data_IF_307133304320
#
_entry.id   IF_307133304320
#
_cell.length_a   1.000
_cell.length_b   1.000
_cell.length_c   1.000
_cell.angle_alpha   90.00
_cell.angle_beta   90.00
_cell.angle_gamma   90.00
#
_symmetry.space_group_name_H-M   'P 1'
#
loop_
_entity.id
_entity.type
_entity.pdbx_description
1 polymer ?
#
# COMPACT_ATOMS: atom_id res chain seq x y z
N UNK A 1 22.30 -26.65 -23.27
CA UNK A 1 21.00 -26.71 -22.78
C UNK A 1 21.53 -25.85 -21.02
N UNK A 2 22.35 -26.55 -20.37
CA UNK A 2 22.59 -26.59 -19.13
C UNK A 2 23.17 -25.05 -18.34
N UNK A 3 24.36 -24.52 -19.36
CA UNK A 3 24.83 -22.95 -19.29
C UNK A 3 23.83 -22.01 -19.25
N UNK A 4 23.07 -22.19 -20.45
CA UNK A 4 21.69 -21.32 -20.04
C UNK A 4 20.77 -21.13 -19.02
N UNK A 5 20.24 -22.37 -18.58
CA UNK A 5 19.75 -22.57 -17.84
C UNK A 5 20.07 -21.88 -16.15
N UNK A 6 21.47 -21.97 -16.30
CA UNK A 6 22.74 -21.87 -15.12
C UNK A 6 22.90 -20.05 -15.32
N UNK A 7 22.76 -19.64 -15.84
CA UNK A 7 22.93 -18.17 -16.60
C UNK A 7 21.58 -17.53 -15.95
N UNK A 8 20.27 -18.17 -17.00
CA UNK A 8 19.09 -17.62 -16.49
C UNK A 8 18.71 -17.65 -14.48
N UNK A 9 19.04 -18.55 -14.26
CA UNK A 9 19.17 -18.58 -12.71
C UNK A 9 19.77 -17.89 -12.07
N UNK A 10 21.39 -17.76 -12.24
CA UNK A 10 22.25 -16.44 -11.93
C UNK A 10 21.53 -15.51 -12.27
N UNK A 11 21.33 -15.11 -12.81
CA UNK A 11 20.61 -13.42 -12.90
C UNK A 11 19.07 -13.32 -12.43
N UNK A 12 18.30 -14.45 -12.16
CA UNK A 12 16.91 -14.06 -11.43
C UNK A 12 17.31 -14.00 -9.88
N UNK A 13 18.01 -14.30 -9.21
CA UNK A 13 18.73 -14.04 -7.71
C UNK A 13 18.99 -12.67 -7.83
N UNK A 14 19.74 -12.30 -8.53
CA UNK A 14 20.30 -10.65 -8.58
C UNK A 14 18.85 -9.59 -8.99
N UNK A 15 18.24 -10.27 -9.94
CA UNK A 15 17.55 -8.74 -9.75
C UNK A 15 16.49 -9.41 -8.79
N UNK A 16 16.22 -10.26 -8.20
CA UNK A 16 15.40 -10.48 -6.77
C UNK A 16 16.29 -9.49 -5.38
N UNK A 17 17.23 -9.68 -5.44
CA UNK A 17 18.13 -9.38 -4.40
C UNK A 17 18.26 -7.26 -4.99
N UNK A 18 17.87 -7.67 -6.18
CA UNK A 18 18.34 -5.69 -6.30
C UNK A 18 17.12 -4.95 -5.90
N UNK A 19 15.98 -6.03 -6.74
CA UNK A 19 14.60 -5.54 -6.28
C UNK A 19 13.73 -5.06 -5.01
N UNK A 20 14.65 -6.41 -4.08
CA UNK A 20 14.46 -6.37 -2.71
C UNK A 20 14.85 -5.21 -1.62
N UNK A 21 16.45 -5.29 -2.45
CA UNK A 21 17.19 -3.91 -1.80
C UNK A 21 16.61 -2.48 -2.29
N UNK A 22 16.37 -2.16 -3.61
CA UNK A 22 15.38 -0.87 -3.99
C UNK A 22 13.96 -1.02 -3.01
N UNK A 23 13.30 -1.82 -2.83
CA UNK A 23 11.98 -1.84 -2.50
C UNK A 23 12.37 -1.39 -0.84
N UNK A 24 13.16 -2.03 -0.16
CA UNK A 24 13.84 -1.53 1.10
C UNK A 24 14.11 -0.60 1.29
N UNK A 25 14.83 -0.12 0.77
CA UNK A 25 15.79 1.76 1.10
C UNK A 25 14.22 2.85 0.29
N UNK A 26 13.55 2.22 -0.62
CA UNK A 26 11.95 2.89 -1.12
C UNK A 26 11.55 3.26 0.14
N UNK A 27 11.08 2.22 0.58
CA UNK A 27 9.93 2.53 1.94
C UNK A 27 10.86 2.79 3.32
N UNK A 28 12.00 2.31 3.65
CA UNK A 28 12.46 3.72 4.59
C UNK A 28 12.87 5.05 4.03
N UNK A 29 13.06 5.12 3.24
CA UNK A 29 13.40 7.23 2.94
C UNK A 29 11.34 7.51 2.93
N UNK A 30 11.00 7.24 2.30
CA UNK A 30 9.25 6.91 2.22
C UNK A 30 8.35 7.21 3.72
N UNK A 31 9.21 6.02 4.39
CA UNK A 31 8.13 6.19 5.68
C UNK A 31 7.72 7.16 6.71
N UNK A 32 8.57 8.12 6.64
CA UNK A 32 7.99 9.61 6.79
C UNK A 32 7.20 9.91 6.56
N UNK A 33 6.77 10.26 5.21
CA UNK A 33 5.12 10.46 4.62
C UNK A 33 4.36 9.49 4.70
N UNK A 34 4.66 8.03 5.73
CA UNK A 34 3.48 7.38 5.82
C UNK A 34 3.01 7.57 7.25
N UNK A 35 4.07 7.86 7.54
CA UNK A 35 3.44 8.55 9.18
C UNK A 35 2.64 9.55 9.26
N UNK A 36 3.25 10.80 8.59
CA UNK A 36 2.61 12.11 7.99
C UNK A 36 1.02 11.33 7.56
N UNK A 37 0.96 11.30 6.45
CA UNK A 37 -0.43 10.59 5.97
C UNK A 37 -1.17 9.94 7.02
N UNK A 38 -0.91 8.81 7.70
CA UNK A 38 -1.73 8.10 8.52
C UNK A 38 -2.54 9.24 9.62
N UNK A 39 -1.30 9.81 9.84
CA UNK A 39 -2.03 10.77 11.09
C UNK A 39 -3.13 12.23 10.43
N UNK A 40 -2.76 12.46 8.93
CA UNK A 40 -3.60 13.09 8.70
C UNK A 40 -4.87 12.38 8.33
N UNK A 41 -5.22 11.22 7.99
CA UNK A 41 -6.73 10.17 7.82
C UNK A 41 -7.25 10.64 8.85
N UNK A 42 -6.33 10.12 9.74
CA UNK A 42 -6.67 9.95 11.17
C UNK A 42 -7.35 11.14 12.28
N UNK A 43 -7.33 12.52 11.52
CA UNK A 43 -6.80 14.08 12.02
C UNK A 43 -8.69 14.05 11.66
N UNK A 44 -9.19 13.93 12.78
CA UNK A 44 -10.80 14.48 12.50
C UNK A 44 -11.31 15.79 13.17
N UNK A 45 -10.26 16.64 13.68
CA UNK A 45 -10.65 17.82 13.76
C UNK A 45 -11.39 18.35 14.97
N UNK A 46 -12.41 17.41 15.50
CA UNK A 46 -13.42 17.75 16.36
C UNK A 46 -12.56 17.78 17.82
N UNK A 47 -11.54 16.71 18.13
CA UNK A 47 -11.26 16.59 19.53
C UNK A 47 -9.37 15.85 18.92
N UNK A 48 -8.77 16.32 18.84
CA UNK A 48 -7.50 15.38 18.80
C UNK A 48 -6.33 15.71 19.73
N UNK A 49 -6.30 14.53 20.45
CA UNK A 49 -4.80 14.18 21.11
C UNK A 49 -3.53 14.20 20.02
N UNK A 50 -4.05 14.90 18.93
CA UNK A 50 -2.84 14.89 17.90
C UNK A 50 -2.87 16.36 17.33
N UNK A 51 -1.70 16.81 16.91
CA UNK A 51 -1.32 17.63 16.38
C UNK A 51 -2.13 18.20 15.28
N UNK A 52 -2.39 19.38 15.00
CA UNK A 52 -2.96 19.87 13.90
C UNK A 52 -2.23 20.40 13.44
N UNK A 53 -2.04 20.02 11.63
CA UNK A 53 -0.73 20.13 10.75
C UNK A 53 -1.34 21.20 9.75
N UNK A 54 -0.94 22.29 9.50
CA UNK A 54 -1.06 23.23 8.67
C UNK A 54 -0.99 22.29 7.28
N UNK A 55 0.45 21.97 7.27
CA UNK A 55 1.22 21.23 5.84
C UNK A 55 1.85 19.92 6.21
N UNK A 56 1.83 19.18 5.01
CA UNK A 56 2.76 18.11 4.96
C UNK A 56 4.69 17.85 5.54
N UNK A 57 5.12 19.26 5.34
CA UNK A 57 6.23 19.78 5.81
C UNK A 57 6.16 19.75 6.84
N UNK A 58 5.78 20.94 7.55
CA UNK A 58 4.94 21.11 8.88
C UNK A 58 4.55 19.94 9.76
N UNK A 59 3.70 19.03 9.06
CA UNK A 59 4.02 18.07 10.07
C UNK A 59 5.15 16.93 10.37
N UNK A 60 6.20 16.64 9.21
CA UNK A 60 7.18 16.44 9.09
C UNK A 60 8.38 16.85 10.49
N UNK A 61 8.42 18.22 9.93
CA UNK A 61 8.93 19.07 10.98
C UNK A 61 8.58 19.26 12.59
N UNK A 62 7.46 19.27 12.35
CA UNK A 62 6.58 18.70 14.05
C UNK A 62 7.23 17.87 14.64
N UNK A 63 6.49 16.34 14.15
CA UNK A 63 6.87 15.41 14.68
C UNK A 63 8.28 15.06 14.85
N UNK A 64 9.45 15.44 14.11
CA UNK A 64 10.78 15.93 14.01
C UNK A 64 11.46 16.04 15.73
N UNK A 65 10.44 17.15 15.55
CA UNK A 65 11.10 18.19 16.67
C UNK A 65 10.32 17.71 18.04
N UNK A 66 9.13 16.94 18.29
CA UNK A 66 8.59 16.98 19.09
C UNK A 66 8.68 15.48 19.84
N UNK A 67 8.72 14.79 18.76
CA UNK A 67 8.80 12.78 18.22
C UNK A 67 10.13 12.28 18.50
N UNK A 68 10.99 13.16 17.57
CA UNK A 68 12.13 12.38 17.61
C UNK A 68 12.24 11.55 15.92
N UNK A 69 13.21 11.11 16.31
CA UNK A 69 13.33 10.03 14.69
C UNK A 69 12.76 8.75 15.26
N UNK A 70 12.45 8.29 16.10
CA UNK A 70 11.76 7.29 16.49
C UNK A 70 10.01 7.56 16.58
N UNK A 71 9.52 8.96 16.42
CA UNK A 71 8.49 9.09 16.19
C UNK A 71 7.99 9.30 14.56
N UNK A 72 9.14 9.66 13.45
CA UNK A 72 9.14 9.45 11.89
C UNK A 72 9.26 7.84 11.66
N UNK A 73 9.84 7.38 11.99
CA UNK A 73 10.04 5.96 11.62
C UNK A 73 8.98 4.95 12.52
N UNK A 74 8.20 5.36 13.25
CA UNK A 74 6.94 4.38 14.64
C UNK A 74 6.86 3.59 12.95
N UNK A 75 6.07 1.99 13.52
CA UNK A 75 5.73 1.68 13.06
C UNK A 75 6.25 0.78 11.52
N UNK A 76 7.77 0.97 11.58
CA UNK A 76 8.51 0.71 10.62
C UNK A 76 8.59 -0.48 10.42
N UNK A 77 8.70 -1.30 11.19
CA UNK A 77 8.96 -3.34 11.67
C UNK A 77 8.04 -3.74 11.17
N UNK A 78 6.70 -3.41 12.00
CA UNK A 78 6.12 -4.38 11.56
C UNK A 78 4.96 -3.68 9.83
N UNK A 79 5.74 -2.65 9.71
CA UNK A 79 5.15 -2.68 7.93
C UNK A 79 5.67 -3.05 7.48
N UNK A 80 7.21 -3.29 7.32
CA UNK A 80 8.07 -4.05 6.38
C UNK A 80 7.67 -6.03 6.93
N UNK A 81 7.55 -6.63 8.07
CA UNK A 81 7.20 -7.51 8.48
C UNK A 81 5.79 -7.86 7.34
N UNK A 82 4.86 -6.96 8.07
CA UNK A 82 3.28 -7.26 7.36
C UNK A 82 3.23 -7.02 6.20
N UNK A 83 3.97 -6.19 4.86
CA UNK A 83 4.31 -6.32 3.70
C UNK A 83 5.08 -7.33 3.17
N UNK A 84 6.03 -7.62 3.75
CA UNK A 84 7.21 -9.43 3.23
C UNK A 84 5.87 -10.84 3.49
N UNK A 85 5.26 -10.81 4.82
CA UNK A 85 4.21 -11.55 5.04
C UNK A 85 3.23 -11.73 3.36
N UNK A 86 2.67 -10.52 4.15
CA UNK A 86 1.67 -10.19 3.06
C UNK A 86 1.76 -11.01 1.67
N UNK A 87 2.71 -10.40 1.04
CA UNK A 87 3.46 -10.65 -0.44
C UNK A 87 3.63 -12.76 -0.59
N UNK A 88 4.41 -13.15 0.66
CA UNK A 88 4.27 -13.87 0.49
C UNK A 88 2.76 -15.41 0.81
N UNK A 89 2.25 -14.91 1.85
CA UNK A 89 0.88 -15.20 1.82
C UNK A 89 -0.55 -15.25 0.51
N UNK A 90 -0.06 -14.02 -0.42
CA UNK A 90 -0.67 -13.93 -1.20
C UNK A 90 -0.44 -14.98 -2.68
N UNK A 91 1.27 -14.75 -2.96
CA UNK A 91 1.08 -16.22 -3.68
C UNK A 91 1.06 -16.94 -3.48
N UNK A 92 1.13 -17.55 -2.27
CA UNK A 92 0.67 -19.08 -1.73
C UNK A 92 -0.56 -19.37 -1.86
N UNK A 93 -1.76 -18.48 -1.73
CA UNK A 93 -3.08 -18.33 -1.81
C UNK A 93 -3.50 -18.25 -2.99
N UNK A 94 -3.14 -17.41 -3.83
CA UNK A 94 -3.12 -17.71 -5.76
C UNK A 94 -2.91 -18.64 -6.25
N UNK A 95 -1.61 -19.19 -5.45
CA UNK A 95 -1.35 -20.36 -6.87
C UNK A 95 -2.12 -21.46 -6.19
N UNK A 96 -2.88 -21.57 -4.58
CA UNK A 96 -3.58 -22.60 -4.57
C UNK A 96 -5.32 -22.18 -5.43
N UNK A 97 -5.33 -21.16 -5.19
CA UNK A 97 -6.73 -20.96 -5.59
C UNK A 97 -6.52 -20.84 -6.97
N UNK A 98 -5.64 -20.64 -8.10
CA UNK A 98 -5.37 -20.88 -9.20
C UNK A 98 -5.21 -22.54 -9.81
N UNK A 99 -4.23 -23.41 -9.16
CA UNK A 99 -4.52 -24.81 -9.34
C UNK A 99 -6.07 -25.29 -9.43
N UNK A 100 -6.62 -24.19 -7.84
CA UNK A 100 -8.11 -25.39 -7.45
C UNK A 100 -8.90 -24.83 -8.47
N UNK A 101 -9.00 -24.21 -9.34
CA UNK A 101 -9.72 -23.18 -10.55
C UNK A 101 -9.53 -23.92 -11.84
N UNK A 102 -7.91 -24.09 -12.06
CA UNK A 102 -7.47 -25.02 -13.08
C UNK A 102 -8.21 -26.43 -13.44
N UNK A 103 -8.30 -26.94 -12.08
CA UNK A 103 -8.02 -28.55 -12.08
C UNK A 103 -9.98 -28.76 -12.59
N UNK A 104 -10.75 -27.87 -12.42
CA UNK A 104 -12.16 -27.76 -12.83
C UNK A 104 -12.12 -27.59 -14.43
N UNK A 105 -11.61 -26.92 -14.90
CA UNK A 105 -11.79 -27.01 -16.60
C UNK A 105 -10.26 -27.31 -17.23
N UNK A 106 -10.67 -28.09 -18.26
CA UNK A 106 -9.20 -28.32 -19.50
C UNK A 106 -9.06 -27.49 -20.22
N UNK A 107 -8.84 -26.14 -20.12
CA UNK A 107 -8.61 -24.81 -20.75
C UNK A 107 -7.99 -23.69 -20.20
N UNK A 108 -7.33 -22.85 -21.08
CA UNK A 108 -6.69 -21.54 -20.12
C UNK A 108 -7.83 -21.03 -19.48
N UNK A 109 -7.01 -20.77 -18.36
CA UNK A 109 -7.84 -19.81 -17.67
C UNK A 109 -8.38 -18.48 -17.60
N UNK A 110 -9.97 -17.94 -17.59
CA UNK A 110 -10.36 -16.78 -18.35
C UNK A 110 -10.07 -15.16 -17.31
N UNK A 111 -9.65 -14.49 -17.56
CA UNK A 111 -9.37 -13.08 -17.27
C UNK A 111 -10.67 -13.18 -16.05
N UNK A 112 -11.71 -13.51 -15.79
CA UNK A 112 -12.61 -13.25 -14.37
C UNK A 112 -12.30 -14.56 -13.85
N UNK A 113 -11.75 -15.72 -13.70
CA UNK A 113 -11.19 -16.60 -13.09
C UNK A 113 -9.91 -16.03 -12.25
N UNK A 114 -8.99 -15.37 -13.23
CA UNK A 114 -7.77 -14.73 -12.71
C UNK A 114 -8.34 -13.78 -11.56
N UNK A 115 -9.04 -12.51 -11.86
CA UNK A 115 -9.78 -11.97 -10.98
C UNK A 115 -10.58 -12.39 -9.62
N UNK A 116 -10.99 -13.68 -9.84
CA UNK A 116 -11.76 -14.43 -8.15
C UNK A 116 -10.87 -15.17 -7.99
N UNK A 117 -9.37 -15.62 -8.87
CA UNK A 117 -8.29 -16.09 -7.64
C UNK A 117 -7.80 -14.83 -6.79
N UNK A 118 -7.61 -14.40 -7.49
CA UNK A 118 -6.37 -12.45 -6.72
C UNK A 118 -7.76 -12.05 -5.71
N UNK A 119 -9.16 -11.80 -5.78
CA UNK A 119 -9.71 -11.52 -4.91
C UNK A 119 -10.04 -12.28 -3.34
N UNK A 120 -9.89 -13.77 -3.54
CA UNK A 120 -9.79 -14.92 -3.06
C UNK A 120 -8.50 -14.87 -1.90
N UNK A 121 -7.25 -14.66 -2.79
CA UNK A 121 -6.19 -15.22 -2.29
C UNK A 121 -6.43 -13.53 -1.59
N UNK A 122 -6.60 -12.29 -2.28
CA UNK A 122 -6.45 -11.17 -1.35
C UNK A 122 -7.21 -10.94 -0.10
N UNK A 123 -8.53 -11.44 0.17
CA UNK A 123 -9.18 -11.92 1.28
C UNK A 123 -8.93 -12.37 2.24
N UNK A 124 -8.06 -13.67 1.78
CA UNK A 124 -7.37 -14.61 2.80
C UNK A 124 -6.58 -14.20 3.71
N UNK A 125 -5.05 -13.28 2.54
CA UNK A 125 -4.23 -12.43 2.94
C UNK A 125 -4.55 -11.34 4.11
N UNK A 126 -5.30 -10.46 3.62
CA UNK A 126 -6.49 -9.65 4.42
C UNK A 126 -6.85 -10.27 5.59
N UNK A 127 -7.23 -11.29 6.10
CA UNK A 127 -7.47 -11.42 7.25
C UNK A 127 -6.90 -11.83 8.04
N UNK A 128 -5.70 -12.67 7.60
CA UNK A 128 -4.36 -13.31 8.07
C UNK A 128 -3.64 -12.15 8.19
N UNK A 129 -3.35 -10.79 7.92
CA UNK A 129 -2.28 -10.04 7.88
C UNK A 129 -3.10 -8.37 8.80
N UNK A 130 -4.48 -8.75 8.60
CA UNK A 130 -4.96 -7.58 9.50
C UNK A 130 -4.52 -7.33 10.87
N UNK A 131 -4.39 -8.15 11.58
CA UNK A 131 -3.76 -8.07 13.16
C UNK A 131 -2.17 -6.89 13.00
N UNK A 132 -1.33 -7.76 12.02
CA UNK A 132 -0.31 -6.64 12.04
C UNK A 132 -0.15 -5.04 11.23
N UNK A 133 -1.10 -4.91 10.44
CA UNK A 133 -1.27 -3.88 9.60
C UNK A 133 -2.41 -2.66 11.04
N UNK A 134 -3.10 -3.34 11.97
CA UNK A 134 -3.85 -2.31 12.75
C UNK A 134 -2.39 -2.34 13.89
N UNK A 135 -1.50 -3.12 14.65
CA UNK A 135 0.01 -2.75 15.37
C UNK A 135 0.48 -1.55 14.55
N UNK A 136 0.98 -1.65 12.95
CA UNK A 136 1.38 -0.63 12.54
C UNK A 136 0.77 0.74 12.79
N UNK A 137 -1.05 0.77 12.26
CA UNK A 137 -1.46 1.86 12.79
C UNK A 137 -1.08 2.42 13.85
N UNK A 138 -1.34 1.97 14.71
CA UNK A 138 -1.72 2.36 15.92
C UNK A 138 0.02 2.85 16.83
N UNK A 139 1.07 2.27 16.04
CA UNK A 139 2.30 2.88 16.56
C UNK A 139 2.66 3.80 15.80
N UNK A 140 1.76 4.13 14.06
CA UNK A 140 2.03 5.66 14.09
C UNK A 140 1.42 7.09 14.35
N UNK A 141 0.40 6.13 14.85
CA UNK A 141 -0.75 6.95 15.45
C UNK A 141 0.03 7.50 17.09
N UNK A 142 0.85 6.88 17.67
CA UNK A 142 1.49 7.00 18.64
C UNK A 142 1.60 8.23 19.26
N UNK A 143 1.72 9.37 20.00
CA UNK A 143 2.34 10.44 20.18
C UNK A 143 2.20 10.42 21.72
N UNK A 144 3.38 10.73 22.02
CA UNK A 144 4.09 10.88 23.77
C UNK A 144 3.60 11.75 24.51
N UNK A 145 2.66 12.94 23.94
CA UNK A 145 2.17 13.61 24.65
C UNK A 145 0.79 13.92 25.16
N UNK A 146 0.40 12.98 24.82
CA UNK A 146 -0.88 12.45 24.92
C UNK A 146 -1.58 10.95 25.35
N UNK A 147 -0.45 10.19 24.90
CA UNK A 147 -0.81 8.72 25.86
C UNK A 147 -0.35 8.75 27.17
N UNK A 148 -0.62 8.63 28.53
CA UNK A 148 -0.47 7.84 29.73
C UNK A 148 0.59 6.40 29.59
N UNK A 149 0.23 5.83 28.33
CA UNK A 149 1.10 4.49 27.81
C UNK A 149 1.59 4.37 26.93
N UNK A 150 2.92 4.45 26.26
CA UNK A 150 3.22 4.57 25.00
C UNK A 150 3.77 3.30 24.71
N UNK A 151 3.14 2.27 23.66
CA UNK A 151 3.95 1.47 23.62
C UNK A 151 5.01 1.52 22.95
N UNK A 152 6.06 0.45 23.83
CA UNK A 152 7.50 0.32 23.74
C UNK A 152 7.82 -0.27 22.25
N UNK A 153 6.83 -1.56 21.59
CA UNK A 153 7.46 -2.08 20.44
C UNK A 153 5.91 -2.75 20.05
N UNK A 154 6.56 -3.78 19.01
CA UNK A 154 5.40 -4.84 18.38
C UNK A 154 4.60 -5.42 19.05
N UNK A 155 5.93 -6.44 20.36
CA UNK A 155 5.17 -6.98 21.15
C UNK A 155 4.26 -6.59 22.27
N UNK A 156 4.92 -5.06 22.95
CA UNK A 156 3.98 -4.79 23.90
C UNK A 156 2.73 -4.26 23.66
N UNK A 157 2.63 -3.39 22.11
CA UNK A 157 1.59 -3.14 21.24
C UNK A 157 0.56 -4.32 21.35
N UNK A 158 0.98 -5.58 20.64
CA UNK A 158 0.33 -6.56 20.74
C UNK A 158 -0.42 -7.12 22.14
N UNK A 159 0.50 -7.44 23.30
CA UNK A 159 0.20 -7.89 24.66
C UNK A 159 -1.20 -6.76 24.91
N UNK A 160 -0.82 -5.53 24.84
CA UNK A 160 -2.03 -4.82 25.20
C UNK A 160 -3.14 -4.89 24.66
N UNK A 161 -2.79 -4.61 23.56
CA UNK A 161 -4.28 -4.57 22.65
C UNK A 161 -5.16 -6.28 22.94
N UNK A 162 -4.33 -7.37 23.05
CA UNK A 162 -5.26 -8.30 23.41
C UNK A 162 -5.40 -8.31 24.82
N UNK A 163 -4.91 -7.92 25.80
CA UNK A 163 -5.76 -7.77 27.20
C UNK A 163 -6.35 -6.49 27.19
N UNK A 164 -6.04 -5.65 26.73
CA UNK A 164 -7.23 -4.43 27.01
C UNK A 164 -8.25 -3.92 25.96
N UNK A 165 -8.52 -4.63 24.96
CA UNK A 165 -9.20 -4.65 23.68
C UNK A 165 -9.76 -6.21 23.12
N UNK A 166 -9.59 -7.27 23.64
CA UNK A 166 -9.43 -8.34 22.97
C UNK A 166 -9.34 -9.02 22.06
N UNK A 167 -9.76 -10.05 21.40
CA UNK A 167 -9.17 -10.36 19.94
C UNK A 167 -9.87 -9.90 18.76
N UNK A 168 -11.16 -9.57 19.23
CA UNK A 168 -11.89 -8.64 18.03
C UNK A 168 -11.13 -7.26 17.28
N UNK A 169 -10.85 -6.83 18.61
CA UNK A 169 -9.93 -5.47 18.09
C UNK A 169 -8.87 -5.93 17.14
N UNK A 170 -8.27 -6.99 16.49
CA UNK A 170 -7.49 -6.90 15.64
C UNK A 170 -8.45 -7.00 14.43
N UNK A 171 -9.33 -7.23 14.40
CA UNK A 171 -10.38 -7.65 13.04
C UNK A 171 -10.69 -5.98 12.82
N UNK A 172 -10.55 -4.90 13.37
CA UNK A 172 -11.26 -3.69 13.45
C UNK A 172 -10.83 -3.23 12.15
N UNK A 173 -11.85 -2.59 11.03
CA UNK A 173 -11.33 -2.34 9.69
C UNK A 173 -11.22 -3.43 8.83
N UNK A 174 -11.80 -4.73 8.90
CA UNK A 174 -11.89 -5.53 7.77
C UNK A 174 -12.30 -5.45 6.77
N UNK A 175 -13.75 -4.82 6.99
CA UNK A 175 -14.94 -4.09 6.11
C UNK A 175 -13.87 -3.45 4.79
N UNK A 176 -13.31 -2.30 5.14
CA UNK A 176 -13.09 -2.01 4.34
C UNK A 176 -11.27 -1.99 3.90
N UNK A 177 -11.15 -2.58 4.56
CA UNK A 177 -9.45 -3.63 3.92
C UNK A 177 -10.10 -4.93 2.88
N UNK A 178 -11.38 -5.19 2.51
CA UNK A 178 -11.52 -6.31 1.78
C UNK A 178 -12.16 -5.18 0.09
N UNK A 179 -12.45 -4.10 0.96
CA UNK A 179 -13.10 -3.17 -0.36
C UNK A 179 -11.57 -2.98 -1.10
N UNK A 180 -10.61 -2.44 0.23
CA UNK A 180 -9.04 -2.53 -0.83
C UNK A 180 -8.65 -3.62 -1.68
N UNK A 181 -8.75 -4.72 -1.27
CA UNK A 181 -8.35 -6.02 -2.21
C UNK A 181 -9.23 -5.43 -3.80
N UNK A 182 -9.92 -4.84 -4.28
CA UNK A 182 -10.26 -4.34 -5.58
C UNK A 182 -9.10 -3.42 -5.97
N UNK A 183 -8.37 -2.79 -5.15
CA UNK A 183 -7.82 -1.44 -5.85
C UNK A 183 -6.80 -2.00 -7.05
N UNK A 184 -6.20 -3.45 -7.09
CA UNK A 184 -5.72 -3.25 -8.14
C UNK A 184 -6.44 -4.23 -9.11
N UNK A 185 -7.86 -4.47 -9.38
CA UNK A 185 -8.38 -4.60 -10.03
C UNK A 185 -8.94 -3.45 -10.64
N UNK A 186 -9.27 -2.64 -9.55
CA UNK A 186 -9.40 -0.97 -10.48
C UNK A 186 -8.04 -0.33 -11.38
N UNK A 187 -7.00 -0.51 -10.58
CA UNK A 187 -6.05 -0.22 -11.64
C UNK A 187 -5.88 -1.02 -12.42
N UNK A 188 -5.76 -1.64 -13.18
CA UNK A 188 -5.76 -2.33 -14.20
C UNK A 188 -7.12 -2.12 -15.00
N UNK A 189 -8.24 -2.26 -14.59
CA UNK A 189 -9.37 -1.88 -15.66
C UNK A 189 -9.12 -0.34 -16.06
N UNK A 190 -9.30 0.33 -14.86
CA UNK A 190 -8.39 2.28 -15.60
C UNK A 190 -7.56 2.28 -16.52
N UNK A 191 -6.25 1.30 -16.44
CA UNK A 191 -5.65 1.26 -17.29
C UNK A 191 -5.96 1.07 -18.82
N UNK A 192 -6.22 0.00 -18.61
CA UNK A 192 -7.02 -0.75 -20.34
C UNK A 192 -7.85 -0.10 -20.81
N UNK A 193 -9.11 0.96 -19.67
CA UNK A 193 -9.56 1.71 -20.41
C UNK A 193 -9.02 3.11 -20.93
N UNK A 194 -8.36 3.62 -20.24
CA UNK A 194 -7.22 4.79 -20.69
C UNK A 194 -6.35 4.42 -21.89
N UNK A 195 -5.92 3.38 -22.25
CA UNK A 195 -4.95 2.59 -22.85
C UNK A 195 -5.71 2.52 -23.75
N UNK A 196 -7.28 2.10 -24.28
CA UNK A 196 -8.28 2.04 -25.68
C UNK A 196 -8.33 3.45 -25.76
N UNK A 197 -8.32 4.67 -25.11
CA UNK A 197 -9.05 5.91 -25.34
C UNK A 197 -7.61 6.70 -26.15
N UNK A 198 -6.58 6.35 -25.69
CA UNK A 198 -5.25 6.88 -26.05
C UNK A 198 -5.06 6.44 -27.20
N UNK A 199 -4.99 4.98 -27.94
CA UNK A 199 -4.82 4.64 -28.83
C UNK A 199 -6.06 5.11 -29.40
N UNK A 200 -6.89 4.85 -29.92
CA UNK A 200 -8.33 5.35 -30.55
C UNK A 200 -7.60 7.09 -30.96
N UNK A 201 -7.44 8.14 -30.10
CA UNK A 201 -7.21 9.20 -30.55
C UNK A 201 -5.97 9.34 -31.34
N UNK A 202 -5.06 8.65 -31.04
CA UNK A 202 -3.69 8.12 -32.07
C UNK A 202 -4.17 7.81 -33.23
N UNK A 203 -4.76 6.74 -33.60
CA UNK A 203 -5.37 6.29 -34.49
C UNK A 203 -6.03 6.91 -35.07
N UNK A 204 -7.20 7.93 -35.22
CA UNK A 204 -7.20 8.92 -35.37
C UNK A 204 -6.54 10.68 -36.21
N UNK A 205 -5.57 10.32 -35.54
CA UNK A 205 -4.33 11.06 -35.69
C UNK A 205 -3.23 11.30 -37.47
N UNK A 206 -3.05 9.89 -37.26
CA UNK A 206 -2.48 8.96 -38.06
C UNK A 206 -3.10 8.24 -39.16
N UNK A 207 -3.28 8.82 -40.20
CA UNK A 207 -3.31 8.69 -41.22
C UNK A 207 -2.94 7.48 -42.33
N UNK A 208 -2.14 6.32 -41.09
CA UNK A 208 -1.40 5.18 -41.83
C UNK A 208 -2.08 4.65 -40.81
N UNK A 209 -2.98 3.39 -41.92
CA UNK A 209 -3.80 2.54 -41.03
C UNK A 209 -3.45 0.94 -40.62
N UNK A 210 -2.28 0.96 -40.68
CA UNK A 210 -1.50 -0.63 -40.49
C UNK A 210 -0.34 -0.85 -39.47
N UNK A 211 -0.25 0.18 -38.44
CA UNK A 211 0.94 -0.59 -37.55
C UNK A 211 0.07 -0.89 -36.34
N UNK A 212 0.66 -1.59 -35.80
CA UNK A 212 0.27 -2.60 -34.10
C UNK A 212 0.65 -2.01 -33.69
N UNK A 213 -0.87 -1.69 -32.53
CA UNK A 213 -1.41 -0.66 -31.58
C UNK A 213 -0.21 -0.69 -30.56
N UNK A 214 0.84 -1.56 -30.37
CA UNK A 214 2.09 -1.35 -29.82
C UNK A 214 3.15 -0.60 -29.72
N UNK A 215 2.98 -0.53 -31.11
CA UNK A 215 3.87 0.24 -32.03
C UNK A 215 3.63 1.82 -31.67
N UNK A 216 2.32 2.43 -31.48
CA UNK A 216 2.29 3.64 -31.67
C UNK A 216 2.40 4.02 -30.10
N UNK A 217 2.40 3.47 -29.27
CA UNK A 217 2.60 3.66 -27.75
C UNK A 217 4.33 3.85 -27.59
N UNK A 218 4.85 5.12 -27.00
CA UNK A 218 5.91 5.06 -26.70
C UNK A 218 6.33 4.74 -24.80
N UNK A 219 7.34 4.52 -24.43
CA UNK A 219 7.33 4.48 -22.81
C UNK A 219 7.33 5.74 -21.81
N UNK A 220 6.82 6.95 -22.95
CA UNK A 220 6.07 7.90 -22.07
C UNK A 220 4.99 7.49 -22.00
N UNK A 221 4.00 7.54 -22.98
CA UNK A 221 2.70 6.91 -22.75
C UNK A 221 2.55 5.98 -21.87
N UNK A 222 3.00 4.87 -21.67
CA UNK A 222 3.09 3.53 -20.96
C UNK A 222 2.97 4.24 -19.77
N UNK A 223 4.42 5.38 -19.37
CA UNK A 223 4.53 5.75 -18.18
C UNK A 223 3.49 6.68 -17.16
N UNK A 224 2.99 7.73 -18.59
CA UNK A 224 1.21 8.22 -18.18
C UNK A 224 0.32 7.62 -18.24
N UNK A 225 0.10 6.48 -18.73
CA UNK A 225 -0.97 6.29 -18.58
C UNK A 225 -0.70 5.32 -16.92
N UNK A 226 -0.02 4.13 -16.55
CA UNK A 226 0.44 3.91 -15.43
C UNK A 226 0.60 4.45 -14.49
N UNK A 227 0.79 5.94 -14.33
CA UNK A 227 0.38 6.82 -13.38
C UNK A 227 -0.75 7.31 -13.60
N UNK A 228 -1.58 7.82 -14.27
CA UNK A 228 -3.04 8.38 -14.30
C UNK A 228 -3.95 7.04 -13.94
N UNK A 229 -3.72 5.90 -14.33
CA UNK A 229 -4.41 4.99 -13.89
C UNK A 229 -4.07 4.62 -12.48
N UNK A 230 -3.10 4.29 -12.16
CA UNK A 230 -2.86 4.72 -10.42
C UNK A 230 -3.63 5.96 -9.91
N UNK A 231 -3.72 6.89 -9.92
CA UNK A 231 -4.17 8.17 -9.51
C UNK A 231 -5.98 7.78 -9.46
N UNK A 232 -6.28 7.14 -10.61
CA UNK A 232 -7.99 7.36 -10.51
C UNK A 232 -8.37 5.79 -9.61
N UNK A 233 -6.98 4.70 -9.56
CA UNK A 233 -7.76 3.91 -8.38
C UNK A 233 -7.90 4.65 -7.32
N UNK A 234 -6.52 5.04 -7.14
CA UNK A 234 -6.41 5.87 -5.62
C UNK A 234 -7.45 6.67 -5.04
N UNK A 235 -7.89 7.62 -6.26
CA UNK A 235 -9.41 8.49 -5.90
C UNK A 235 -10.22 7.35 -5.70
N UNK A 236 -10.76 6.80 -6.35
CA UNK A 236 -11.75 5.32 -5.87
C UNK A 236 -11.62 5.28 -4.63
N UNK A 237 -10.05 4.32 -4.50
CA UNK A 237 -9.85 3.65 -3.12
C UNK A 237 -9.90 4.29 -2.33
N UNK A 238 -9.62 5.36 -2.06
CA UNK A 238 -9.03 6.33 -1.04
C UNK A 238 -9.90 6.36 0.29
N UNK A 239 -11.17 6.76 -0.01
CA UNK A 239 -12.23 7.03 1.09
C UNK A 239 -12.21 5.44 1.98
N UNK A 240 -11.71 4.34 1.31
CA UNK A 240 -12.02 3.12 2.20
C UNK A 240 -10.59 3.01 2.96
N UNK A 241 -8.92 3.61 2.54
CA UNK A 241 -8.07 3.65 3.53
C UNK A 241 -8.39 4.50 4.62
N UNK A 242 -9.11 6.01 4.59
CA UNK A 242 -9.26 6.73 5.61
C UNK A 242 -10.00 6.12 6.15
N UNK A 243 -11.43 5.25 5.97
CA UNK A 243 -11.74 4.86 7.00
C UNK A 243 -11.61 3.23 7.96
N UNK A 244 -10.56 2.94 7.54
CA UNK A 244 -9.76 1.73 7.65
C UNK A 244 -8.67 2.16 8.57
N UNK A 245 -8.27 3.50 8.41
CA UNK A 245 -6.95 4.05 9.60
C UNK A 245 -7.83 4.07 10.34
N UNK A 246 -8.88 5.12 10.03
CA UNK A 246 -9.77 5.09 11.63
C UNK A 246 -10.61 4.41 12.92
N UNK A 247 -10.75 3.25 12.02
CA UNK A 247 -11.18 2.18 12.72
C UNK A 247 -10.49 1.37 13.79
N UNK A 248 -9.12 1.42 13.22
CA UNK A 248 -7.46 1.03 13.35
C UNK A 248 -7.26 2.00 14.62
N UNK A 249 -7.90 3.16 14.80
CA UNK A 249 -7.30 4.16 16.39
C UNK A 249 -7.52 3.86 17.40
N UNK A 250 -6.44 3.47 18.22
CA UNK A 250 -6.54 3.00 19.72
C UNK A 250 -7.70 3.49 20.52
N UNK A 251 -8.70 2.76 21.34
CA UNK A 251 -9.77 3.71 22.33
C UNK A 251 -9.28 4.66 22.97
N UNK A 252 -10.42 5.77 23.09
CA UNK A 252 -9.94 6.65 24.21
C UNK A 252 -9.46 6.35 25.10
N UNK A 253 -9.51 7.10 26.43
CA UNK A 253 -8.98 6.43 28.03
C UNK A 253 -9.91 5.62 28.51
N UNK A 254 -11.39 6.28 28.33
CA UNK A 254 -12.70 5.58 28.93
C UNK A 254 -13.43 4.29 28.76
N UNK A 255 -12.15 3.43 27.62
CA UNK A 255 -11.90 2.17 26.44
C UNK A 255 -13.47 1.91 25.44
N UNK A 256 -13.57 3.01 25.55
CA UNK A 256 -14.78 3.44 24.53
C UNK A 256 -14.28 3.46 23.13
N UNK A 257 -13.96 3.09 22.09
CA UNK A 257 -14.31 2.96 20.74
C UNK A 257 -14.19 4.52 20.21
N UNK A 258 -13.23 5.27 19.37
CA UNK A 258 -14.02 6.37 18.82
C UNK A 258 -14.98 5.74 17.84
N UNK A 259 -15.07 4.46 16.80
CA UNK A 259 -15.68 4.22 15.85
C UNK A 259 -15.93 2.96 16.30
N UNK A 260 -17.14 2.63 16.38
CA UNK A 260 -18.20 0.69 16.58
C UNK A 260 -17.98 0.49 15.19
N UNK A 261 -17.97 1.22 13.64
CA UNK A 261 -18.31 0.20 12.84
C UNK A 261 -18.01 1.10 11.71
N UNK A 262 -17.67 0.24 10.44
CA UNK A 262 -17.28 1.12 9.36
C UNK A 262 -18.69 2.03 8.88
N UNK A 263 -20.18 1.50 8.98
CA UNK A 263 -21.25 2.67 9.02
C UNK A 263 -20.98 3.89 9.99
N UNK A 264 -20.27 3.81 11.03
CA UNK A 264 -20.68 4.61 12.21
C UNK A 264 -19.35 5.90 11.65
N UNK A 265 -18.05 5.27 11.03
CA UNK A 265 -17.06 5.97 10.70
C UNK A 265 -17.86 7.21 9.16
N UNK A 266 -18.35 6.19 8.58
CA UNK A 266 -19.47 6.75 7.22
C UNK A 266 -20.21 7.76 8.10
N UNK A 267 -21.05 7.88 8.53
CA UNK A 267 -22.10 8.65 8.92
C UNK A 267 -21.46 9.86 9.74
N UNK A 268 -20.45 9.79 10.77
CA UNK A 268 -19.31 10.84 11.49
C UNK A 268 -18.72 11.56 10.25
N UNK A 269 -18.08 10.85 9.29
CA UNK A 269 -16.98 11.72 8.62
C UNK A 269 -17.99 12.58 7.88
N UNK A 270 -19.71 12.06 6.90
CA UNK A 270 -19.95 12.69 6.35
C UNK A 270 -20.53 14.29 7.24
N UNK A 271 -21.44 13.77 8.12
CA UNK A 271 -21.94 14.87 8.96
C UNK A 271 -21.09 16.18 9.27
N UNK A 272 -19.45 15.84 9.83
CA UNK A 272 -18.56 16.52 10.62
C UNK A 272 -17.45 16.95 9.63
N UNK A 273 -16.82 16.24 9.13
CA UNK A 273 -15.87 16.87 8.08
C UNK A 273 -16.14 16.75 6.33
N UNK A 274 -17.40 16.78 6.15
CA UNK A 274 -18.18 16.40 5.00
C UNK A 274 -17.05 15.29 3.78
N UNK A 275 -17.10 15.80 2.53
CA UNK A 275 -16.43 15.12 2.04
C UNK A 275 -14.80 15.13 1.76
N UNK A 276 -14.64 15.95 1.80
CA UNK A 276 -13.36 17.01 2.56
C UNK A 276 -12.42 15.51 3.08
N UNK A 277 -13.21 15.27 4.44
CA UNK A 277 -12.80 14.07 5.22
C UNK A 277 -12.14 12.60 5.01
N UNK A 278 -12.94 12.47 4.04
CA UNK A 278 -12.55 10.85 3.08
C UNK A 278 -11.37 11.28 2.47
N UNK A 279 -11.07 12.36 2.05
CA UNK A 279 -9.63 12.27 1.27
C UNK A 279 -8.44 13.20 2.26
N UNK A 280 -8.50 13.32 2.96
CA UNK A 280 -7.48 13.24 4.60
C UNK A 280 -6.34 13.12 4.16
N UNK A 281 -5.29 13.49 3.74
CA UNK A 281 -3.90 13.23 3.55
C UNK A 281 -2.92 12.45 2.12
N UNK A 282 -4.23 13.07 1.44
CA UNK A 282 -4.04 12.71 0.22
C UNK A 282 -2.65 13.28 -0.33
N UNK A 283 -2.30 14.30 -0.30
CA UNK A 283 -1.31 15.60 -0.34
C UNK A 283 -0.31 14.65 0.05
N UNK A 284 -0.02 14.21 1.12
CA UNK A 284 0.94 12.95 1.66
C UNK A 284 1.08 11.78 1.11
N UNK A 285 0.40 11.32 0.28
CA UNK A 285 0.17 10.12 -0.51
C UNK A 285 0.59 10.29 -1.96
N UNK A 286 0.24 11.45 -2.68
CA UNK A 286 0.94 12.02 -4.03
C UNK A 286 2.00 12.38 -4.00
N UNK A 287 2.52 13.21 -2.82
CA UNK A 287 3.93 13.64 -2.69
C UNK A 287 4.67 12.20 -2.23
N UNK A 288 4.36 10.95 -1.76
CA UNK A 288 5.47 9.84 -1.75
C UNK A 288 5.47 9.26 -3.03
N UNK A 289 4.63 9.40 -3.89
CA UNK A 289 4.54 8.56 -5.24
C UNK A 289 5.58 8.47 -5.73
N UNK A 290 6.06 9.98 -6.55
CA UNK A 290 6.71 10.40 -7.38
C UNK A 290 8.02 9.83 -6.69
N UNK A 291 8.77 10.65 -5.98
CA UNK A 291 9.97 10.50 -5.41
C UNK A 291 10.67 8.52 -5.14
N UNK A 292 9.47 7.83 -4.77
CA UNK A 292 9.16 6.70 -4.25
C UNK A 292 9.74 5.51 -5.59
N UNK A 293 9.12 6.12 -6.88
CA UNK A 293 9.78 5.40 -7.88
C UNK A 293 10.85 5.70 -8.68
N UNK A 294 11.26 7.30 -8.34
CA UNK A 294 12.63 7.43 -8.88
C UNK A 294 13.63 6.63 -8.08
N UNK A 295 13.83 6.70 -6.37
CA UNK A 295 14.40 5.80 -5.81
C UNK A 295 14.64 4.61 -6.16
N UNK A 296 13.16 3.57 -6.08
CA UNK A 296 13.41 2.13 -6.25
C UNK A 296 14.40 2.16 -7.74
N UNK A 297 14.20 2.99 -9.19
CA UNK A 297 15.02 2.44 -9.47
C UNK A 297 16.50 2.91 -9.67
N UNK A 298 17.37 4.10 -9.44
CA UNK A 298 18.04 4.30 -8.85
C UNK A 298 19.00 3.47 -7.69
N UNK A 299 18.22 3.01 -7.17
CA UNK A 299 18.97 1.65 -5.86
C UNK A 299 18.50 0.58 -6.70
N UNK A 300 17.93 -0.29 -7.62
CA UNK A 300 17.46 -1.29 -8.42
C UNK A 300 19.03 -1.16 -9.02
N UNK A 301 19.60 0.27 -10.34
CA UNK A 301 20.51 0.15 -10.75
C UNK A 301 21.22 0.23 -10.51
N UNK A 302 22.07 0.45 -9.24
CA UNK A 302 22.92 0.68 -8.25
C UNK A 302 23.61 -1.00 -8.01
N UNK A 303 22.53 -1.40 -6.86
CA UNK A 303 22.46 -2.57 -6.75
C UNK A 303 22.99 -4.02 -7.84
N UNK A 304 22.67 -3.51 -8.87
CA UNK A 304 22.59 -4.11 -10.03
C UNK A 304 24.10 -4.22 -10.53
N UNK A 305 24.48 -2.79 -10.48
CA UNK A 305 25.80 -2.84 -11.31
C UNK A 305 27.13 -3.34 -10.42
N UNK A 306 26.82 -3.26 -9.00
CA UNK A 306 27.55 -3.99 -7.47
C UNK A 306 27.48 -5.52 -7.75
N UNK A 307 26.36 -6.10 -7.87
CA UNK A 307 26.20 -7.65 -8.37
C UNK A 307 27.09 -8.15 -9.42
N UNK A 308 26.86 -7.35 -11.02
CA UNK A 308 27.61 -7.56 -11.87
C UNK A 308 29.20 -7.24 -12.02
N UNK A 309 30.07 -6.69 -11.21
CA UNK A 309 31.09 -6.94 -11.67
C UNK A 309 31.82 -8.39 -10.76
N UNK A 310 31.24 -9.10 -10.21
CA UNK A 310 32.06 -10.03 -9.19
C UNK A 310 31.90 -11.50 -10.60
N UNK A 311 31.49 -11.16 -11.61
CA UNK A 311 31.53 -12.48 -12.61
C UNK A 311 32.73 -12.33 -13.20
N UNK A 312 33.21 -10.96 -13.57
CA UNK A 312 34.21 -10.74 -14.95
C UNK A 312 35.85 -11.23 -14.25
N UNK A 313 35.95 -11.85 -13.16
CA UNK A 313 37.33 -11.91 -13.02
C UNK A 313 37.44 -13.55 -12.45
N UNK A 314 36.60 -14.90 -12.65
CA UNK A 314 37.33 -15.81 -12.92
C UNK A 314 37.17 -16.96 -14.45
#
# INVERSE_FOLDING_TARGET
MSAEASKRHQWQWENATAGAAAGFATVAVMHPLDVVRTRFQVNDGRVSHLPSYKNTAHAVFTIARSEGLRGLYAGFLPGVLGSTISWGLYFFFYDKAKQRYARNREGKLSPGLHLASAAEAGGLVSLCTNPVWLVKTRLQLQTPLHQTRPYSGIYDAFKTILREEGFSAFYKGIVPSLFLVSHGAIQFTAYEELRKVIVDFKCKRSTVHNQNPDKLLNSVDYAVLGATSKLAAILLTYPFQVMRARLQQRPSGDGVPRYMDTWHVVKETARFEGIRGYYRGITANLLKNAPASSITFIVYENVLKLLKPTIRND
#
